data_IF_306658696650
#
_entry.id   IF_306658696650
#
_cell.length_a   1.000
_cell.length_b   1.000
_cell.length_c   1.000
_cell.angle_alpha   90.00
_cell.angle_beta   90.00
_cell.angle_gamma   90.00
#
_symmetry.space_group_name_H-M   'P 1'
#
loop_
_entity.id
_entity.type
_entity.pdbx_description
1 polymer ?
#
# COMPACT_ATOMS: atom_id res chain seq x y z
N UNK A 1 22.94 -28.76 30.96
CA UNK A 1 22.20 -29.35 30.08
C UNK A 1 20.77 -28.84 30.08
N UNK A 2 20.10 -28.84 31.30
CA UNK A 2 18.62 -28.13 31.19
C UNK A 2 18.53 -26.57 30.57
N UNK A 3 19.21 -25.79 30.93
CA UNK A 3 19.63 -23.99 30.03
C UNK A 3 19.53 -24.32 28.55
N UNK A 4 19.88 -25.29 27.76
CA UNK A 4 19.51 -25.47 26.61
C UNK A 4 18.34 -25.59 25.76
N UNK A 5 17.73 -26.22 26.66
CA UNK A 5 16.48 -26.87 26.32
C UNK A 5 15.65 -25.38 26.21
N UNK A 6 15.61 -24.26 26.45
CA UNK A 6 14.72 -23.10 26.78
C UNK A 6 15.75 -22.11 26.34
N UNK A 7 16.63 -22.12 25.00
CA UNK A 7 16.84 -21.28 24.35
C UNK A 7 16.28 -21.11 23.13
N UNK A 8 15.53 -19.81 22.92
CA UNK A 8 15.18 -19.36 21.95
C UNK A 8 15.74 -18.73 20.77
N UNK A 9 15.54 -19.20 19.56
CA UNK A 9 16.18 -17.94 18.70
C UNK A 9 14.90 -16.97 17.98
N UNK A 10 15.17 -15.48 18.17
CA UNK A 10 13.86 -14.38 18.06
C UNK A 10 15.10 -13.86 16.57
N UNK A 11 14.39 -13.28 15.69
CA UNK A 11 15.10 -12.93 14.49
C UNK A 11 14.86 -11.12 14.32
N UNK A 12 15.40 -10.51 13.69
CA UNK A 12 15.05 -9.20 13.68
C UNK A 12 14.12 -8.92 13.66
N UNK A 13 13.51 -7.67 14.03
CA UNK A 13 11.86 -7.24 13.43
C UNK A 13 12.07 -7.15 12.50
N UNK A 14 10.52 -7.39 11.91
CA UNK A 14 10.10 -7.44 10.62
C UNK A 14 10.88 -8.14 9.05
N UNK A 15 12.08 -8.97 9.69
CA UNK A 15 12.95 -9.38 9.13
C UNK A 15 12.32 -10.84 8.28
N UNK A 16 12.41 -11.22 6.99
CA UNK A 16 11.96 -12.36 6.67
C UNK A 16 13.11 -12.82 5.77
N UNK A 17 13.27 -14.57 5.57
CA UNK A 17 14.36 -15.10 4.80
C UNK A 17 14.42 -16.09 5.40
N UNK A 18 16.12 -16.32 4.89
CA UNK A 18 16.58 -17.91 5.85
C UNK A 18 17.90 -16.98 6.73
N UNK A 19 17.76 -16.80 8.20
CA UNK A 19 18.65 -17.04 8.98
C UNK A 19 19.44 -18.39 9.54
N UNK A 20 20.70 -18.07 9.11
CA UNK A 20 22.22 -18.91 9.59
C UNK A 20 22.40 -18.58 10.76
N UNK A 21 22.09 -20.07 12.01
CA UNK A 21 22.51 -20.00 13.24
C UNK A 21 23.75 -21.04 13.73
N UNK A 22 24.62 -20.34 14.18
CA UNK A 22 25.79 -20.99 14.29
C UNK A 22 26.01 -21.50 15.87
N UNK A 23 25.83 -22.88 16.05
CA UNK A 23 25.87 -23.26 17.67
C UNK A 23 27.14 -23.40 17.74
N UNK A 24 27.96 -23.39 19.04
CA UNK A 24 29.23 -23.95 19.47
C UNK A 24 29.72 -24.20 21.11
N UNK A 25 29.87 -25.71 21.25
CA UNK A 25 30.20 -25.91 22.10
C UNK A 25 31.77 -26.47 23.02
N UNK A 26 32.00 -26.55 23.87
CA UNK A 26 33.26 -26.96 24.39
C UNK A 26 33.12 -27.91 25.85
N UNK A 27 33.46 -28.81 26.13
CA UNK A 27 33.81 -29.60 27.34
C UNK A 27 34.89 -28.87 28.29
N UNK A 28 34.43 -28.45 29.70
CA UNK A 28 35.42 -27.91 30.54
C UNK A 28 35.40 -28.92 31.71
N UNK A 29 36.30 -29.00 32.42
CA UNK A 29 36.60 -29.98 33.66
C UNK A 29 37.26 -29.04 34.85
N UNK A 30 37.42 -29.16 35.96
CA UNK A 30 38.12 -28.15 36.72
C UNK A 30 39.49 -28.38 36.98
N UNK A 31 40.63 -27.47 36.85
CA UNK A 31 42.12 -28.17 36.54
C UNK A 31 42.53 -28.49 35.18
N UNK A 32 41.50 -28.54 34.54
CA UNK A 32 42.15 -28.94 32.69
C UNK A 32 42.01 -27.44 32.22
N UNK A 33 42.40 -27.66 30.84
CA UNK A 33 42.39 -26.18 29.84
C UNK A 33 40.71 -27.29 29.42
N UNK A 34 40.13 -26.09 28.83
CA UNK A 34 39.00 -26.77 27.58
C UNK A 34 39.23 -26.94 26.77
N UNK A 35 38.45 -28.32 26.30
CA UNK A 35 38.61 -28.42 25.06
C UNK A 35 38.32 -27.48 24.26
N UNK A 36 38.97 -27.94 22.15
CA UNK A 36 38.10 -26.96 21.63
C UNK A 36 37.00 -26.62 21.22
N UNK A 37 36.15 -25.59 20.89
CA UNK A 37 35.06 -26.07 20.12
C UNK A 37 34.62 -26.62 19.16
N UNK A 38 33.41 -27.21 19.30
CA UNK A 38 32.79 -27.88 18.14
C UNK A 38 31.29 -27.11 18.00
N UNK A 39 31.86 -27.04 16.80
CA UNK A 39 30.35 -26.64 16.12
C UNK A 39 29.42 -26.40 14.89
N UNK A 40 28.40 -26.56 15.19
CA UNK A 40 27.20 -26.84 14.03
C UNK A 40 26.54 -26.25 13.58
N UNK A 41 25.49 -25.64 12.80
CA UNK A 41 24.59 -24.79 12.00
C UNK A 41 23.69 -25.21 11.63
N UNK A 42 22.63 -24.81 11.69
CA UNK A 42 21.06 -25.12 11.18
C UNK A 42 20.70 -22.91 10.67
N UNK A 43 19.49 -23.31 9.64
CA UNK A 43 18.77 -22.55 9.20
C UNK A 43 17.58 -22.46 9.82
N UNK A 44 17.07 -21.47 10.38
CA UNK A 44 15.75 -20.26 10.04
C UNK A 44 15.30 -20.29 9.42
N UNK A 45 14.04 -20.58 8.90
CA UNK A 45 13.15 -19.67 7.96
C UNK A 45 12.35 -18.69 8.86
N UNK A 46 12.28 -17.26 8.43
CA UNK A 46 11.19 -16.76 8.92
C UNK A 46 10.33 -16.23 7.23
N UNK A 47 9.12 -16.54 7.62
CA UNK A 47 7.71 -15.86 6.82
C UNK A 47 8.04 -14.67 6.73
N UNK A 48 7.92 -13.43 5.57
CA UNK A 48 7.42 -12.55 5.12
C UNK A 48 6.01 -11.82 6.05
N UNK A 49 5.90 -11.05 6.31
CA UNK A 49 4.32 -10.29 7.15
C UNK A 49 4.37 -8.81 6.26
N UNK A 50 3.56 -8.89 5.73
CA UNK A 50 3.47 -7.32 5.00
C UNK A 50 2.37 -6.43 6.10
N UNK A 51 3.45 -5.23 6.23
CA UNK A 51 2.46 -4.28 7.39
C UNK A 51 1.43 -3.42 6.45
N UNK A 52 0.22 -2.87 7.13
CA UNK A 52 -0.63 -2.14 6.61
C UNK A 52 -0.27 -0.53 6.37
N UNK A 53 -0.13 -0.15 5.19
CA UNK A 53 0.06 1.02 4.59
C UNK A 53 -0.29 2.07 5.16
N UNK A 54 0.64 3.32 5.85
CA UNK A 54 -0.36 4.31 6.34
C UNK A 54 -0.86 5.18 4.83
N UNK A 55 -1.80 5.50 5.39
CA UNK A 55 -2.62 6.21 4.11
C UNK A 55 -3.46 7.85 4.72
N UNK A 56 -2.83 8.94 4.21
CA UNK A 56 -3.67 10.37 4.59
C UNK A 56 -4.97 10.49 3.45
N UNK A 57 -5.77 11.47 4.07
CA UNK A 57 -6.67 11.99 2.97
C UNK A 57 -7.26 12.77 3.32
N UNK A 58 -7.07 13.63 2.44
CA UNK A 58 -7.80 15.18 2.18
C UNK A 58 -9.14 15.66 1.40
N UNK A 59 -10.20 16.32 1.85
CA UNK A 59 -11.34 16.62 0.83
C UNK A 59 -10.89 17.24 -0.31
N UNK A 60 -11.26 17.05 -1.64
CA UNK A 60 -10.81 17.81 -2.66
C UNK A 60 -11.95 19.21 -2.77
N UNK A 61 -11.72 20.19 -2.59
CA UNK A 61 -12.44 21.28 -2.29
C UNK A 61 -12.84 22.79 -3.45
N UNK A 62 -11.47 22.47 -4.45
CA UNK A 62 -11.20 23.12 -5.45
C UNK A 62 -11.19 22.91 -6.52
N UNK A 63 -12.18 21.95 -6.84
CA UNK A 63 -12.75 21.32 -8.38
C UNK A 63 -13.80 22.16 -9.32
N UNK A 64 -12.95 22.18 -10.44
CA UNK A 64 -14.63 22.53 -11.41
C UNK A 64 -14.99 21.70 -12.13
N UNK A 65 -15.97 22.15 -12.99
CA UNK A 65 -17.02 21.05 -13.65
C UNK A 65 -15.87 21.19 -14.96
N UNK A 66 -15.77 19.85 -15.65
CA UNK A 66 -15.20 19.41 -17.02
C UNK A 66 -13.52 19.74 -16.84
N UNK A 67 -13.18 19.98 -15.55
CA UNK A 67 -11.91 20.16 -15.49
C UNK A 67 -11.27 18.85 -14.55
N UNK A 68 -10.51 17.78 -14.88
CA UNK A 68 -9.67 17.10 -14.12
C UNK A 68 -8.86 17.77 -13.06
N UNK A 69 -8.84 16.96 -11.83
CA UNK A 69 -8.31 17.50 -10.64
C UNK A 69 -7.41 16.51 -10.42
N UNK A 70 -6.03 16.49 -9.97
CA UNK A 70 -5.10 15.73 -9.41
C UNK A 70 -5.37 15.26 -7.82
N UNK A 71 -5.35 13.86 -8.05
CA UNK A 71 -5.09 13.21 -6.52
C UNK A 71 -4.35 13.40 -5.45
N UNK A 72 -2.70 13.14 -6.17
CA UNK A 72 -1.88 12.94 -5.19
C UNK A 72 -1.38 14.62 -4.21
N UNK A 73 -2.11 15.52 -4.67
CA UNK A 73 -2.22 16.27 -3.32
C UNK A 73 -3.23 16.15 -2.66
N UNK A 74 -3.99 15.70 -2.69
CA UNK A 74 -5.24 14.61 -1.66
C UNK A 74 -5.08 13.66 -0.86
N UNK A 75 -4.08 12.52 -1.59
CA UNK A 75 -3.90 11.49 -0.89
C UNK A 75 -2.51 10.78 -0.74
N UNK A 76 -2.12 10.47 0.11
CA UNK A 76 -0.29 10.49 0.45
C UNK A 76 -0.72 8.96 1.39
N UNK A 77 0.40 8.23 1.00
CA UNK A 77 0.54 6.50 1.24
C UNK A 77 2.21 6.44 1.61
N UNK A 78 2.20 6.08 2.94
CA UNK A 78 3.99 5.27 3.23
C UNK A 78 3.85 4.02 3.82
N UNK A 79 4.53 3.06 3.08
CA UNK A 79 4.91 1.63 3.24
C UNK A 79 5.35 1.65 5.10
N UNK A 80 4.64 0.88 6.12
CA UNK A 80 5.12 0.92 7.46
C UNK A 80 5.94 -0.65 7.63
N UNK A 81 7.36 -0.58 7.90
CA UNK A 81 8.71 -0.85 7.62
C UNK A 81 9.92 -1.06 8.33
N UNK A 82 10.39 -1.44 8.82
CA UNK A 82 11.73 -1.11 9.49
C UNK A 82 13.00 -1.71 8.75
N UNK A 83 12.82 -2.95 8.06
CA UNK A 83 13.64 -3.26 7.27
C UNK A 83 13.84 -2.98 5.94
N UNK A 84 12.36 -2.37 5.56
CA UNK A 84 12.23 -1.59 3.93
C UNK A 84 11.98 -2.63 3.36
N UNK A 85 11.41 -3.89 3.74
CA UNK A 85 11.26 -4.73 2.57
C UNK A 85 9.50 -4.86 1.68
N UNK A 86 8.82 -3.81 2.66
CA UNK A 86 7.49 -3.69 2.54
C UNK A 86 7.73 -2.76 1.60
N UNK A 87 6.51 -2.75 0.37
CA UNK A 87 6.27 -1.71 -0.87
C UNK A 87 5.48 -1.84 -0.96
N UNK A 88 4.56 -0.26 -1.45
CA UNK A 88 2.64 -0.01 -1.80
C UNK A 88 2.95 -0.59 -3.31
N UNK A 89 2.43 -2.02 -3.55
CA UNK A 89 1.73 -2.42 -5.10
C UNK A 89 0.87 -1.69 -5.39
N UNK A 90 -0.57 -1.62 -4.89
CA UNK A 90 -1.24 -0.90 -5.59
C UNK A 90 -2.12 -0.05 -4.63
N UNK A 91 -3.32 0.71 -5.05
CA UNK A 91 -3.93 1.83 -4.80
C UNK A 91 -5.74 1.58 -5.58
N UNK A 92 -6.70 1.40 -4.91
CA UNK A 92 -7.74 1.12 -5.06
C UNK A 92 -8.67 2.64 -4.89
N UNK A 93 -9.55 2.83 -5.74
CA UNK A 93 -10.00 3.87 -5.95
C UNK A 93 -11.58 3.82 -6.09
N UNK A 94 -12.43 3.74 -5.21
CA UNK A 94 -14.12 3.43 -5.46
C UNK A 94 -15.18 4.26 -4.88
N UNK A 95 -16.17 4.55 -5.19
CA UNK A 95 -17.28 5.45 -5.20
C UNK A 95 -17.11 6.28 -6.29
N UNK A 96 -16.90 5.87 -7.53
CA UNK A 96 -16.45 6.93 -8.63
C UNK A 96 -17.86 6.48 -9.31
N UNK A 97 -18.79 5.79 -9.03
CA UNK A 97 -20.43 5.93 -9.98
C UNK A 97 -21.11 6.49 -8.82
N UNK A 98 -21.92 7.06 -8.99
CA UNK A 98 -22.85 7.60 -7.70
C UNK A 98 -24.15 8.41 -8.57
N UNK A 99 -25.37 8.69 -7.35
CA UNK A 99 -26.66 9.03 -8.37
C UNK A 99 -26.48 10.65 -8.22
N UNK A 100 -27.20 11.13 -8.68
CA UNK A 100 -27.18 12.77 -8.86
C UNK A 100 -28.56 12.75 -9.34
N UNK A 101 -30.01 13.37 -9.33
CA UNK A 101 -31.30 13.86 -9.78
C UNK A 101 -31.25 12.66 -10.78
N UNK A 102 -31.70 12.00 -10.06
CA UNK A 102 -32.14 10.03 -10.50
C UNK A 102 -31.40 9.68 -11.36
N UNK A 103 -30.41 9.99 -11.88
CA UNK A 103 -29.09 9.35 -13.23
C UNK A 103 -28.37 8.91 -12.37
N UNK A 104 -27.36 7.62 -12.75
CA UNK A 104 -25.94 7.23 -12.28
C UNK A 104 -24.86 8.27 -13.26
N UNK A 105 -23.83 8.83 -12.37
CA UNK A 105 -23.57 9.23 -13.01
C UNK A 105 -21.81 8.87 -12.78
N UNK A 106 -20.80 8.86 -13.59
CA UNK A 106 -19.52 7.80 -13.13
C UNK A 106 -17.92 9.41 -13.22
N UNK A 107 -17.57 9.51 -12.42
CA UNK A 107 -16.10 10.15 -12.53
C UNK A 107 -15.23 9.01 -13.21
N UNK A 108 -14.11 9.85 -14.06
CA UNK A 108 -12.78 9.01 -14.44
C UNK A 108 -11.25 9.31 -13.31
N UNK A 109 -11.18 7.84 -13.70
CA UNK A 109 -9.42 8.35 -13.27
C UNK A 109 -8.78 8.50 -14.38
N UNK A 110 -8.00 9.45 -14.71
CA UNK A 110 -7.28 9.71 -16.21
C UNK A 110 -5.66 9.95 -15.54
N UNK A 111 -4.85 10.17 -16.49
CA UNK A 111 -3.51 10.51 -16.60
C UNK A 111 -3.32 12.14 -16.91
N UNK A 112 -2.52 12.64 -16.96
CA UNK A 112 -2.41 14.17 -17.36
C UNK A 112 -2.46 14.41 -18.77
N UNK A 113 -2.76 13.59 -19.89
CA UNK A 113 -3.35 13.69 -21.01
C UNK A 113 -4.81 13.56 -21.26
N UNK A 114 -5.60 13.00 -20.37
CA UNK A 114 -7.06 12.97 -20.08
C UNK A 114 -7.26 11.53 -20.49
N UNK A 115 -6.40 10.25 -20.80
CA UNK A 115 -6.73 9.13 -21.07
C UNK A 115 -6.66 8.01 -19.44
N UNK A 116 -7.96 7.28 -19.90
CA UNK A 116 -8.40 6.48 -18.84
C UNK A 116 -7.14 5.42 -17.87
N UNK A 117 -7.05 5.62 -16.96
CA UNK A 117 -6.14 4.55 -16.73
C UNK A 117 -6.16 3.60 -15.13
N UNK A 118 -5.24 2.37 -14.93
CA UNK A 118 -6.04 1.73 -13.96
C UNK A 118 -6.83 0.36 -14.30
N UNK A 119 -7.35 -0.41 -13.87
CA UNK A 119 -7.98 -1.73 -13.94
C UNK A 119 -9.11 -1.45 -13.55
N UNK A 120 -10.75 -1.31 -14.13
CA UNK A 120 -11.67 -0.92 -13.80
C UNK A 120 -12.27 -2.27 -12.40
N UNK A 121 -13.25 -2.50 -11.52
CA UNK A 121 -12.90 -3.15 -10.47
C UNK A 121 -14.51 -3.85 -10.82
N UNK A 122 -15.39 -3.33 -12.30
CA UNK A 122 -16.93 -3.73 -12.37
C UNK A 122 -17.75 -3.02 -11.63
N UNK A 123 -17.56 -2.36 -10.39
CA UNK A 123 -18.74 -1.72 -9.39
C UNK A 123 -18.60 -0.13 -9.24
N UNK A 124 -17.70 0.50 -10.54
CA UNK A 124 -17.57 1.83 -10.32
C UNK A 124 -16.04 2.01 -9.63
N UNK A 125 -15.08 1.62 -8.96
CA UNK A 125 -13.93 1.56 -9.17
C UNK A 125 -13.06 1.45 -9.96
N UNK A 126 -11.62 1.75 -9.66
CA UNK A 126 -10.54 1.41 -10.10
C UNK A 126 -9.04 1.12 -9.22
N UNK A 127 -8.34 0.22 -9.76
CA UNK A 127 -7.17 -0.24 -9.27
C UNK A 127 -6.32 0.13 -10.24
N UNK A 128 -5.14 1.24 -9.40
CA UNK A 128 -3.75 1.27 -9.86
C UNK A 128 -2.29 0.59 -9.12
N UNK A 129 -1.60 0.50 -10.21
CA UNK A 129 -0.48 0.10 -9.44
C UNK A 129 0.09 1.54 -8.85
N UNK A 130 1.16 1.04 -8.21
CA UNK A 130 2.00 2.39 -7.53
C UNK A 130 2.50 2.95 -8.27
N UNK A 131 3.15 2.58 -9.60
CA UNK A 131 3.75 3.42 -10.33
C UNK A 131 2.66 4.13 -11.39
N UNK A 132 1.71 3.70 -11.80
CA UNK A 132 0.64 4.49 -12.20
C UNK A 132 0.37 5.90 -11.14
N UNK A 133 -0.01 5.64 -9.92
CA UNK A 133 -0.63 6.46 -9.02
C UNK A 133 0.78 7.69 -8.97
N UNK A 134 2.26 7.14 -8.88
CA UNK A 134 2.97 8.21 -8.32
C UNK A 134 3.25 8.92 -10.18
N UNK A 135 3.11 8.44 -11.23
CA UNK A 135 3.16 9.09 -12.69
C UNK A 135 2.38 10.04 -12.73
N UNK A 136 1.25 10.45 -11.46
CA UNK A 136 0.05 11.21 -11.53
C UNK A 136 -1.02 11.06 -11.81
N UNK A 137 -1.93 11.12 -10.97
CA UNK A 137 -3.22 10.43 -11.64
C UNK A 137 -4.40 11.40 -11.33
N UNK A 138 -5.45 11.79 -11.79
CA UNK A 138 -6.85 12.81 -11.43
C UNK A 138 -7.95 12.17 -12.08
N UNK A 139 -8.96 12.69 -10.82
CA UNK A 139 -10.14 12.30 -11.10
C UNK A 139 -11.05 13.52 -12.09
N UNK A 140 -11.58 13.34 -13.24
CA UNK A 140 -12.13 13.70 -13.84
C UNK A 140 -13.83 13.95 -13.77
N UNK A 141 -14.63 14.81 -12.99
CA UNK A 141 -15.89 14.74 -13.22
C UNK A 141 -16.82 14.41 -14.18
N UNK A 142 -17.88 13.65 -14.41
CA UNK A 142 -18.77 13.69 -15.73
C UNK A 142 -19.02 15.16 -16.09
N UNK A 143 -19.48 15.15 -17.25
CA UNK A 143 -19.35 15.84 -18.07
C UNK A 143 -20.59 17.35 -17.71
N UNK A 144 -20.51 18.50 -17.22
CA UNK A 144 -21.51 19.40 -16.94
C UNK A 144 -22.05 19.22 -15.42
N UNK A 145 -21.58 18.41 -14.48
CA UNK A 145 -21.44 18.16 -13.31
C UNK A 145 -21.21 19.36 -12.03
N UNK A 146 -21.81 19.78 -11.76
CA UNK A 146 -21.27 20.37 -10.26
C UNK A 146 -22.10 19.95 -8.95
N UNK A 147 -21.46 19.94 -7.63
CA UNK A 147 -21.62 20.03 -6.47
C UNK A 147 -20.88 18.68 -5.95
N UNK A 148 -21.43 18.08 -5.27
CA UNK A 148 -20.62 17.24 -4.10
C UNK A 148 -20.54 15.47 -4.82
N UNK A 149 -19.50 15.08 -4.86
CA UNK A 149 -19.13 13.16 -4.64
C UNK A 149 -18.80 13.25 -3.24
N UNK A 150 -19.53 12.25 -2.56
CA UNK A 150 -19.29 12.46 -0.94
C UNK A 150 -18.72 10.96 -0.42
N UNK A 151 -19.15 10.10 -1.77
CA UNK A 151 -19.13 8.48 -1.49
C UNK A 151 -17.56 7.89 -1.87
N UNK A 152 -16.24 8.74 -2.52
CA UNK A 152 -15.27 8.22 -2.88
C UNK A 152 -14.49 7.83 -1.67
N UNK A 153 -13.68 6.20 -2.02
CA UNK A 153 -12.60 5.94 -1.03
C UNK A 153 -11.82 5.39 -1.59
N UNK A 154 -10.42 5.14 -0.89
CA UNK A 154 -9.48 4.81 -1.15
C UNK A 154 -8.59 4.13 -0.24
N UNK A 155 -8.16 2.88 -1.01
CA UNK A 155 -7.17 2.02 0.09
C UNK A 155 -6.11 1.46 -0.46
N UNK A 156 -5.07 1.38 0.05
CA UNK A 156 -4.13 0.75 -1.05
C UNK A 156 -3.29 -0.48 -0.07
N UNK A 157 -2.83 -1.35 -1.15
CA UNK A 157 -1.99 -2.86 -0.65
C UNK A 157 -0.46 -2.48 -0.73
N UNK A 158 -0.14 -2.67 0.49
CA UNK A 158 1.57 -2.83 0.58
C UNK A 158 1.98 -4.76 0.01
N UNK A 159 3.11 -4.79 -0.09
CA UNK A 159 3.78 -6.54 -0.36
C UNK A 159 5.05 -6.44 0.75
N UNK A 160 5.12 -7.26 1.33
CA UNK A 160 6.24 -7.84 1.63
C UNK A 160 6.92 -8.79 0.79
N UNK A 161 8.28 -8.64 0.57
CA UNK A 161 9.16 -9.67 -0.69
C UNK A 161 10.40 -10.63 -0.02
N UNK A 162 10.47 -10.38 1.46
CA UNK A 162 11.45 -10.35 2.31
C UNK A 162 12.70 -10.64 1.52
N UNK A 163 13.87 -10.44 2.08
CA UNK A 163 15.02 -10.12 1.62
C UNK A 163 15.46 -11.32 0.66
N UNK A 164 15.44 -12.46 1.05
CA UNK A 164 15.46 -13.21 -0.17
C UNK A 164 14.55 -13.30 -1.15
N UNK A 165 13.97 -12.43 -1.13
CA UNK A 165 12.68 -12.22 -2.73
C UNK A 165 11.84 -13.67 -2.36
N UNK A 166 11.88 -14.30 -1.58
CA UNK A 166 10.89 -15.33 -1.23
C UNK A 166 9.43 -15.19 -0.54
N UNK A 167 9.37 -13.82 0.07
CA UNK A 167 8.09 -13.68 0.58
C UNK A 167 7.11 -12.97 -0.42
N UNK A 168 5.95 -13.35 -0.22
CA UNK A 168 4.59 -12.93 -1.08
C UNK A 168 3.40 -12.46 0.01
N UNK A 169 3.89 -11.99 1.26
CA UNK A 169 2.82 -11.49 2.42
C UNK A 169 2.00 -9.99 1.95
N UNK A 170 0.98 -10.16 1.63
CA UNK A 170 0.22 -8.93 1.66
C UNK A 170 -0.80 -8.52 2.57
N UNK A 171 -0.78 -6.84 2.69
CA UNK A 171 -1.51 -6.36 3.73
C UNK A 171 -2.31 -5.25 3.27
N UNK A 172 -3.86 -4.78 3.10
CA UNK A 172 -4.55 -3.47 3.19
C UNK A 172 -4.34 -2.87 4.09
N UNK A 173 -4.51 -1.33 4.08
CA UNK A 173 -4.77 -0.28 4.52
C UNK A 173 -6.28 -0.17 4.75
N UNK A 174 -6.84 0.13 5.52
CA UNK A 174 -8.24 0.22 6.40
C UNK A 174 -8.55 1.67 4.82
N UNK A 175 -10.08 1.26 4.73
CA UNK A 175 -10.43 2.50 3.76
C UNK A 175 -10.73 3.34 4.61
N UNK A 176 -9.88 4.80 3.72
CA UNK A 176 -10.59 5.98 3.81
C UNK A 176 -11.37 6.85 3.11
N UNK A 177 -12.37 7.70 3.30
CA UNK A 177 -12.94 7.96 2.75
C UNK A 177 -12.93 9.41 2.15
N UNK A 178 -12.99 10.08 1.16
CA UNK A 178 -12.70 11.50 0.62
C UNK A 178 -13.93 11.70 0.10
N UNK A 179 -14.29 13.66 0.02
CA UNK A 179 -15.34 14.15 -0.83
C UNK A 179 -15.01 14.57 -1.79
N UNK A 180 -15.46 15.19 -3.40
CA UNK A 180 -15.05 16.29 -3.86
C UNK A 180 -15.91 16.96 -4.21
N UNK A 181 -15.94 18.55 -3.67
CA UNK A 181 -16.41 19.61 -4.32
C UNK A 181 -16.74 20.13 -5.89
N UNK A 182 -17.16 20.23 -6.37
CA UNK A 182 -16.92 20.55 -7.97
C UNK A 182 -17.87 21.85 -7.98
N UNK A 183 -17.27 23.07 -8.34
CA UNK A 183 -17.94 24.31 -8.41
C UNK A 183 -18.37 23.96 -9.98
N UNK A 184 -19.42 25.21 -10.24
CA UNK A 184 -20.17 25.31 -12.08
C UNK A 184 -18.85 25.84 -12.06
N UNK A 185 -18.42 25.69 -13.75
CA UNK A 185 -18.30 26.93 -14.64
C UNK A 185 -19.39 27.33 -15.85
N UNK A 186 -19.31 28.76 -16.48
CA UNK A 186 -19.92 28.66 -17.45
C UNK A 186 -19.70 28.29 -19.48
N UNK A 187 -20.41 27.36 -19.60
CA UNK A 187 -19.70 26.99 -21.05
C UNK A 187 -19.98 28.04 -21.73
N UNK A 188 -19.09 28.15 -22.91
CA UNK A 188 -19.27 28.92 -24.34
C UNK A 188 -20.45 28.96 -25.06
N UNK A 189 -20.92 29.80 -25.10
CA UNK A 189 -22.41 30.36 -25.54
C UNK A 189 -21.78 29.99 -27.70
N UNK A 190 -22.66 28.44 -28.10
CA UNK A 190 -22.61 28.46 -29.43
C UNK A 190 -23.67 28.96 -30.03
N UNK A 191 -23.53 30.08 -30.83
CA UNK A 191 -24.38 30.90 -31.67
C UNK A 191 -24.64 30.01 -33.21
#
# INVERSE_FOLDING_TARGET
QSAIQQLKVVGPEDYAGAMKVTVSARAAETGVDASPYASGNFTVNLSAVAEAPTLTVSNITDAVEDAAKALNASITMAAVDKDGSDEIISVQITGLSFQSNGATLQAAIVDSSGNSVGIPDGSGGVTLTKAQYDAGVYIKPPADFYGTISNLSVSAVARDVGEDGSGNATATTIVENISMSIAPRADDATL
#
